data_IF_127287907430
#
_entry.id   IF_127287907430
#
_cell.length_a   1.000
_cell.length_b   1.000
_cell.length_c   1.000
_cell.angle_alpha   90.00
_cell.angle_beta   90.00
_cell.angle_gamma   90.00
#
_symmetry.space_group_name_H-M   'P 1'
#
loop_
_entity.id
_entity.type
_entity.pdbx_description
1 polymer ?
#
# COMPACT_ATOMS: atom_id res chain seq x y z
N UNK A 1 -12.94 -4.85 13.70
CA UNK A 1 -13.51 -3.82 13.52
C UNK A 1 -12.69 -2.67 12.35
N UNK A 2 -13.65 -2.03 11.74
CA UNK A 2 -13.25 -1.81 10.70
C UNK A 2 -13.12 0.01 11.06
N UNK A 3 -12.05 1.03 10.50
CA UNK A 3 -11.53 2.04 10.80
C UNK A 3 -10.91 3.01 9.58
N UNK A 4 -12.62 3.42 9.19
CA UNK A 4 -12.15 4.56 7.64
C UNK A 4 -11.83 5.55 7.94
N UNK A 5 -10.67 5.92 7.23
CA UNK A 5 -9.96 7.63 7.34
C UNK A 5 -10.57 8.30 5.86
N UNK A 6 -10.12 9.50 5.67
CA UNK A 6 -10.16 10.24 4.43
C UNK A 6 -8.99 9.77 3.92
N UNK A 7 -9.21 10.04 2.02
CA UNK A 7 -7.63 10.32 1.26
C UNK A 7 -7.06 11.07 2.02
N UNK A 8 -5.30 10.83 1.83
CA UNK A 8 -4.64 11.12 2.29
C UNK A 8 -4.57 11.24 3.46
N UNK A 9 -4.83 10.68 4.31
CA UNK A 9 -5.19 10.92 6.11
C UNK A 9 -3.70 11.07 6.62
N UNK A 10 -3.65 11.91 7.56
CA UNK A 10 -2.18 12.09 8.68
C UNK A 10 -2.39 11.81 9.77
N UNK A 11 -1.95 10.15 9.63
CA UNK A 11 -1.95 9.50 11.00
C UNK A 11 -1.29 10.01 12.09
N UNK A 12 -2.07 11.22 12.98
CA UNK A 12 -1.78 11.78 14.04
C UNK A 12 -1.85 11.02 15.33
N UNK A 13 -0.96 11.05 16.09
CA UNK A 13 -0.79 10.22 17.56
C UNK A 13 -2.24 9.78 18.53
N UNK A 14 -3.11 10.40 17.95
CA UNK A 14 -4.93 10.42 18.47
C UNK A 14 -5.00 9.42 17.47
N UNK A 15 -5.20 9.43 16.30
CA UNK A 15 -5.27 8.21 15.84
C UNK A 15 -4.49 6.82 15.60
N UNK A 16 -3.33 6.68 15.70
CA UNK A 16 -2.60 5.87 16.16
C UNK A 16 -2.92 5.35 17.70
N UNK A 17 -2.87 6.02 18.05
CA UNK A 17 -3.35 5.35 19.61
C UNK A 17 -4.78 4.60 19.62
N UNK A 18 -5.89 5.31 19.12
CA UNK A 18 -6.70 4.36 18.97
C UNK A 18 -7.12 3.43 18.24
N UNK A 19 -5.74 3.39 17.01
CA UNK A 19 -5.73 2.20 16.46
C UNK A 19 -5.15 0.99 17.38
N UNK A 20 -4.62 1.41 18.02
CA UNK A 20 -3.40 0.34 18.83
C UNK A 20 -4.14 -0.44 20.26
N UNK A 21 -4.96 0.95 20.47
CA UNK A 21 -5.89 0.24 21.34
C UNK A 21 -7.16 -0.94 20.80
N UNK A 22 -7.68 -0.49 19.68
CA UNK A 22 -8.47 -1.12 18.90
C UNK A 22 -8.34 -2.48 18.20
N UNK A 23 -6.65 -2.42 18.29
CA UNK A 23 -5.69 -3.98 17.94
C UNK A 23 -5.29 -4.57 18.90
N UNK A 24 -5.48 -4.30 20.41
CA UNK A 24 -4.82 -5.17 21.39
C UNK A 24 -5.54 -6.47 21.00
N UNK A 25 -4.09 -7.06 20.95
CA UNK A 25 -4.22 -9.22 20.62
C UNK A 25 -4.57 -9.32 19.61
N UNK A 26 -4.69 -8.33 18.76
CA UNK A 26 -5.26 -8.58 16.60
C UNK A 26 -3.75 -8.06 15.85
N UNK A 27 -4.04 -8.79 14.91
CA UNK A 27 -3.60 -8.46 13.62
C UNK A 27 -3.70 -7.09 13.26
N UNK A 28 -3.16 -5.79 12.88
CA UNK A 28 -3.49 -4.82 11.52
C UNK A 28 -3.61 -5.21 10.27
N UNK A 29 -4.90 -4.76 9.40
CA UNK A 29 -4.39 -5.17 8.08
C UNK A 29 -4.87 -3.97 7.28
N UNK A 30 -4.19 -3.44 6.32
CA UNK A 30 -4.78 -2.23 6.14
C UNK A 30 -4.06 -2.40 4.27
N UNK A 31 -4.26 -1.08 3.43
CA UNK A 31 -3.47 -0.89 2.34
C UNK A 31 -2.56 -0.61 2.16
N UNK A 32 -1.29 -1.02 1.12
CA UNK A 32 0.07 -0.64 1.08
C UNK A 32 0.56 0.79 1.06
N UNK A 33 -0.51 2.01 0.54
CA UNK A 33 -0.91 2.97 0.56
C UNK A 33 -0.75 3.79 2.28
N UNK A 34 -1.39 3.17 2.64
CA UNK A 34 -1.68 3.05 4.38
C UNK A 34 -0.46 2.90 5.41
N UNK A 35 -0.22 1.45 4.79
CA UNK A 35 1.03 0.68 5.82
C UNK A 35 2.39 1.38 5.67
N UNK A 36 2.97 2.26 4.34
CA UNK A 36 3.78 2.97 4.27
C UNK A 36 3.77 4.03 5.06
N UNK A 37 2.63 4.93 5.39
CA UNK A 37 2.69 5.71 6.47
C UNK A 37 1.91 5.40 8.02
N UNK A 38 1.65 4.06 8.23
CA UNK A 38 1.40 3.54 9.61
C UNK A 38 2.01 3.05 10.06
N UNK A 39 3.06 2.24 9.40
CA UNK A 39 3.82 1.23 10.06
C UNK A 39 5.27 1.80 10.78
N UNK A 40 6.07 3.17 10.46
CA UNK A 40 6.36 3.84 11.19
C UNK A 40 6.11 4.39 13.06
N UNK A 41 4.95 4.63 12.81
CA UNK A 41 3.99 5.08 13.79
C UNK A 41 3.36 4.20 14.83
N UNK A 42 2.79 3.26 14.80
CA UNK A 42 2.50 1.81 15.13
C UNK A 42 3.79 0.87 15.72
N UNK A 43 4.38 1.24 16.59
CA UNK A 43 5.62 0.36 17.53
C UNK A 43 4.40 -0.92 18.10
N UNK A 44 5.91 -1.63 17.98
CA UNK A 44 5.20 -3.27 18.88
C UNK A 44 3.83 -3.88 18.16
N UNK A 45 3.47 -3.65 17.40
CA UNK A 45 2.33 -4.27 16.90
C UNK A 45 2.64 -4.92 15.70
N UNK A 46 2.42 -6.03 15.12
CA UNK A 46 1.63 -6.65 13.62
C UNK A 46 0.84 -6.16 13.06
N UNK A 47 1.38 -5.48 12.05
CA UNK A 47 0.73 -4.52 10.72
C UNK A 47 0.98 -5.40 9.40
N UNK A 48 -0.07 -5.49 8.63
CA UNK A 48 0.37 -6.22 7.38
C UNK A 48 -0.23 -5.31 6.35
N UNK A 49 -0.15 -5.25 5.05
CA UNK A 49 -0.87 -5.12 3.58
C UNK A 49 -0.95 -6.37 2.95
N UNK A 50 -2.15 -6.60 1.96
CA UNK A 50 -2.17 -7.45 0.84
C UNK A 50 -1.01 -6.91 -0.29
N UNK A 51 -0.36 -7.50 -0.56
CA UNK A 51 0.22 -7.11 -1.67
C UNK A 51 -0.93 -7.48 -3.23
N UNK A 52 -0.79 -6.06 -4.18
CA UNK A 52 -1.35 -6.30 -5.04
C UNK A 52 -1.02 -6.18 -6.57
N UNK A 53 -0.86 -6.87 -7.29
CA UNK A 53 -0.18 -7.00 -8.26
C UNK A 53 -0.93 -6.90 -9.80
N UNK A 54 0.23 -5.99 -10.83
CA UNK A 54 -0.31 -5.87 -12.68
C UNK A 54 -0.05 -6.69 -13.50
N UNK A 55 -0.36 -7.46 -14.25
CA UNK A 55 0.34 -8.50 -15.35
C UNK A 55 -0.51 -7.97 -16.30
N UNK A 56 0.12 -7.47 -17.42
CA UNK A 56 -0.04 -7.51 -18.74
C UNK A 56 0.06 -9.10 -19.47
N UNK A 57 -1.22 -9.50 -20.32
CA UNK A 57 -1.28 -10.72 -21.03
C UNK A 57 -0.60 -10.20 -22.05
N UNK A 58 0.16 -11.89 -22.25
CA UNK A 58 1.25 -11.68 -23.78
C UNK A 58 0.51 -11.59 -25.05
N UNK A 59 -0.99 -11.89 -25.03
CA UNK A 59 -1.79 -12.06 -26.00
C UNK A 59 -1.80 -10.54 -26.20
N UNK A 60 -2.41 -9.48 -25.28
CA UNK A 60 -2.95 -8.35 -25.65
C UNK A 60 -1.39 -7.42 -25.51
N UNK A 61 -0.32 -7.56 -25.91
CA UNK A 61 0.59 -6.93 -25.42
C UNK A 61 1.53 -7.15 -26.59
N UNK A 62 1.47 -7.61 -27.89
CA UNK A 62 2.56 -8.11 -29.02
C UNK A 62 3.90 -7.28 -29.34
N UNK A 63 3.34 -6.33 -29.07
CA UNK A 63 4.65 -5.10 -28.43
C UNK A 63 5.34 -5.42 -26.65
N UNK A 64 5.96 -6.09 -26.50
CA UNK A 64 6.29 -5.71 -24.87
C UNK A 64 6.67 -4.28 -24.67
N UNK A 65 5.60 -4.10 -23.46
CA UNK A 65 5.50 -2.85 -22.75
C UNK A 65 6.88 -2.10 -22.17
N UNK A 66 7.79 -2.84 -21.81
CA UNK A 66 8.33 -2.89 -21.68
C UNK A 66 9.95 -2.29 -22.59
N UNK A 67 9.65 -2.78 -23.91
CA UNK A 67 10.37 -2.82 -25.34
C UNK A 67 9.49 -1.32 -25.70
N UNK A 68 8.29 -1.53 -25.75
CA UNK A 68 7.67 -0.04 -26.46
C UNK A 68 8.40 1.25 -25.29
N UNK A 69 8.05 1.18 -24.13
CA UNK A 69 8.85 1.81 -23.09
C UNK A 69 10.25 2.07 -23.49
N UNK A 70 11.18 1.06 -23.65
CA UNK A 70 12.82 1.56 -23.65
C UNK A 70 12.69 1.90 -25.07
N UNK A 71 12.33 1.91 -25.88
CA UNK A 71 12.38 2.42 -27.54
C UNK A 71 11.86 4.22 -27.34
N UNK A 72 10.35 4.36 -26.76
CA UNK A 72 10.38 5.30 -26.48
C UNK A 72 11.67 6.45 -25.56
N UNK A 73 12.23 6.16 -24.79
CA UNK A 73 12.85 6.82 -24.11
C UNK A 73 13.99 6.67 -24.44
N UNK A 74 14.83 6.05 -25.13
CA UNK A 74 16.09 6.11 -26.23
C UNK A 74 16.11 6.38 -27.28
N UNK A 75 14.53 7.41 -27.77
CA UNK A 75 14.29 8.28 -28.88
C UNK A 75 15.29 9.27 -29.01
N UNK A 76 16.67 9.52 -29.28
CA UNK A 76 17.33 10.46 -29.46
C UNK A 76 16.54 11.04 -30.95
#
# INVERSE_FOLDING_TARGET
KHLKYSDHYNFKKSSVDKISELSLNKKILTTEKDFGRLSPKVKNRDIFYIEVGLKFPKEINDLDFNTYIEEYINKD
#
